data_IF_036228239825
#
_entry.id   IF_036228239825
#
_cell.length_a   1.000
_cell.length_b   1.000
_cell.length_c   1.000
_cell.angle_alpha   90.00
_cell.angle_beta   90.00
_cell.angle_gamma   90.00
#
_symmetry.space_group_name_H-M   'P 1'
#
loop_
_entity.id
_entity.type
_entity.pdbx_description
1 polymer ?
#
# COMPACT_ATOMS: atom_id res chain seq x y z
N UNK A 1 -26.24 18.29 11.80
CA UNK A 1 -26.87 16.82 11.54
C UNK A 1 -27.58 15.64 10.25
N UNK A 2 -27.74 16.58 9.70
CA UNK A 2 -27.70 15.54 8.05
C UNK A 2 -26.09 15.34 7.95
N UNK A 3 -25.50 16.05 8.15
CA UNK A 3 -24.07 15.69 7.56
C UNK A 3 -22.93 14.72 8.67
N UNK A 4 -23.50 14.81 9.52
CA UNK A 4 -22.62 13.54 10.54
C UNK A 4 -23.97 11.93 10.17
N UNK A 5 -24.98 11.84 9.89
CA UNK A 5 -25.71 11.13 9.75
C UNK A 5 -24.96 10.33 8.38
N UNK A 6 -24.64 11.07 7.35
CA UNK A 6 -24.12 10.79 5.99
C UNK A 6 -22.80 10.70 6.07
N UNK A 7 -21.95 10.80 7.13
CA UNK A 7 -20.03 10.47 7.44
C UNK A 7 -20.62 9.11 8.17
N UNK A 8 -21.81 9.01 9.00
CA UNK A 8 -21.64 7.43 9.55
C UNK A 8 -22.09 6.30 8.56
N UNK A 9 -22.94 6.47 7.36
CA UNK A 9 -23.84 5.95 6.42
C UNK A 9 -22.50 5.26 5.65
N UNK A 10 -21.59 6.53 5.44
CA UNK A 10 -20.62 6.05 4.32
C UNK A 10 -19.61 5.35 5.07
N UNK A 11 -19.38 5.07 6.33
CA UNK A 11 -18.22 3.75 6.39
C UNK A 11 -18.56 2.80 6.82
N UNK A 12 -19.94 2.58 6.30
CA UNK A 12 -20.89 1.16 6.67
C UNK A 12 -21.29 0.12 8.00
N UNK A 13 -20.86 1.23 9.04
CA UNK A 13 -21.04 0.61 10.77
C UNK A 13 -22.35 1.26 10.98
N UNK A 14 -22.81 0.13 11.15
CA UNK A 14 -24.38 0.08 11.70
C UNK A 14 -24.40 0.92 13.11
N UNK A 15 -24.92 2.72 13.22
CA UNK A 15 -25.06 3.05 14.58
C UNK A 15 -25.83 2.46 15.14
N UNK A 16 -25.78 1.66 16.26
CA UNK A 16 -26.91 1.06 17.12
C UNK A 16 -27.99 2.38 17.39
N UNK A 17 -29.55 1.59 16.86
CA UNK A 17 -30.28 2.83 17.29
C UNK A 17 -30.57 3.31 18.83
N UNK A 18 -30.04 2.90 19.33
CA UNK A 18 -29.59 3.42 20.66
C UNK A 18 -29.19 4.79 20.94
N UNK A 19 -27.75 4.59 20.23
CA UNK A 19 -26.84 6.24 20.03
C UNK A 19 -27.33 7.31 19.45
N UNK A 20 -28.19 6.61 18.27
CA UNK A 20 -29.07 7.88 17.04
C UNK A 20 -30.02 8.02 18.26
N UNK A 21 -31.13 7.52 19.00
CA UNK A 21 -32.10 8.13 19.62
C UNK A 21 -31.63 8.64 20.81
N UNK A 22 -29.92 8.70 21.39
CA UNK A 22 -29.33 9.63 22.86
C UNK A 22 -29.23 10.65 21.85
N UNK A 23 -28.61 11.10 20.54
CA UNK A 23 -28.27 11.99 19.88
C UNK A 23 -29.85 12.84 19.20
N UNK A 24 -30.84 11.95 19.30
CA UNK A 24 -32.00 12.85 18.80
C UNK A 24 -33.00 13.22 19.89
N UNK A 25 -32.52 12.61 21.10
CA UNK A 25 -33.61 13.09 22.40
C UNK A 25 -32.55 13.92 23.26
N UNK A 26 -31.05 14.06 22.82
CA UNK A 26 -30.41 15.20 24.16
C UNK A 26 -30.56 16.43 23.58
N UNK A 27 -30.72 16.73 22.00
CA UNK A 27 -30.98 17.98 21.05
C UNK A 27 -32.40 18.73 22.23
N UNK A 28 -33.26 18.29 22.12
CA UNK A 28 -34.79 18.66 22.48
C UNK A 28 -34.36 19.11 24.01
N UNK A 29 -34.06 17.99 24.93
CA UNK A 29 -33.96 18.09 26.39
C UNK A 29 -32.90 19.20 26.35
N UNK A 30 -31.21 19.32 25.66
CA UNK A 30 -30.95 20.87 25.87
C UNK A 30 -31.60 22.34 25.56
N UNK A 31 -32.15 22.06 24.69
CA UNK A 31 -33.01 23.26 24.16
C UNK A 31 -33.80 23.66 24.94
N UNK A 32 -35.12 22.55 25.57
CA UNK A 32 -36.03 22.79 26.61
C UNK A 32 -35.03 23.55 28.06
N UNK A 33 -34.07 22.38 28.74
CA UNK A 33 -32.93 23.02 29.57
C UNK A 33 -33.11 24.79 29.63
N UNK A 34 -32.36 24.83 28.55
CA UNK A 34 -31.59 26.27 27.79
C UNK A 34 -33.36 27.37 27.82
N UNK A 35 -34.37 26.80 27.32
CA UNK A 35 -35.02 27.85 27.72
C UNK A 35 -35.59 28.09 29.19
N UNK A 36 -36.01 26.93 29.87
CA UNK A 36 -36.21 26.63 31.20
C UNK A 36 -35.11 27.74 32.09
N UNK A 37 -33.74 27.46 31.86
CA UNK A 37 -33.09 28.41 32.37
C UNK A 37 -32.76 29.93 31.99
N UNK A 38 -33.12 30.05 30.83
CA UNK A 38 -33.43 31.76 30.40
C UNK A 38 -34.88 32.44 31.21
N UNK A 39 -35.45 31.71 31.92
CA UNK A 39 -36.44 32.13 32.28
C UNK A 39 -36.36 32.62 33.68
N UNK A 40 -35.41 32.05 33.84
CA UNK A 40 -34.44 32.22 35.50
C UNK A 40 -33.75 33.69 35.75
N UNK A 41 -33.38 34.30 36.98
CA UNK A 41 -33.02 35.68 36.72
C UNK A 41 -31.11 35.38 36.95
N UNK A 42 -30.60 34.59 37.86
CA UNK A 42 -29.15 34.29 38.04
C UNK A 42 -28.66 33.48 36.98
N UNK A 43 -27.59 34.37 36.21
CA UNK A 43 -26.68 33.99 35.18
C UNK A 43 -25.99 32.51 35.59
N UNK A 44 -25.15 33.11 36.70
CA UNK A 44 -24.37 31.87 37.60
C UNK A 44 -25.08 30.52 37.51
N UNK A 45 -26.14 30.39 38.27
CA UNK A 45 -26.82 29.13 38.49
C UNK A 45 -27.54 28.63 37.08
N UNK A 46 -27.49 29.05 35.53
CA UNK A 46 -27.50 28.84 34.81
C UNK A 46 -26.55 27.85 34.09
N UNK A 47 -25.35 28.44 34.39
CA UNK A 47 -24.50 27.85 33.39
C UNK A 47 -23.60 26.81 34.23
N UNK A 48 -23.60 26.52 35.62
CA UNK A 48 -23.92 25.44 36.25
C UNK A 48 -24.40 24.09 36.07
N UNK A 49 -25.59 24.52 36.21
CA UNK A 49 -26.65 23.42 35.79
C UNK A 49 -26.31 22.56 34.22
N UNK A 50 -26.60 23.34 33.35
CA UNK A 50 -26.01 23.59 31.90
C UNK A 50 -24.78 22.66 31.64
N UNK A 51 -23.73 23.00 32.45
CA UNK A 51 -22.42 22.16 32.23
C UNK A 51 -22.67 20.83 33.01
N UNK A 52 -23.26 21.19 34.39
CA UNK A 52 -23.35 19.54 34.81
C UNK A 52 -24.01 18.66 33.94
N UNK A 53 -25.33 19.11 33.15
CA UNK A 53 -26.01 18.17 32.35
C UNK A 53 -25.04 17.89 31.14
N UNK A 54 -24.22 18.33 30.66
CA UNK A 54 -23.46 18.26 29.60
C UNK A 54 -22.69 17.33 30.00
N UNK A 55 -21.91 17.25 31.31
CA UNK A 55 -21.04 16.48 31.72
C UNK A 55 -21.74 15.13 31.73
N UNK A 56 -22.64 14.84 32.64
CA UNK A 56 -23.61 13.39 32.58
C UNK A 56 -23.97 13.00 31.31
N UNK A 57 -24.40 13.49 30.31
CA UNK A 57 -24.52 13.00 29.02
C UNK A 57 -23.61 12.55 28.63
N UNK A 58 -21.80 13.81 28.70
CA UNK A 58 -20.99 13.24 28.00
C UNK A 58 -20.27 11.89 28.42
N UNK A 59 -20.51 11.69 29.92
CA UNK A 59 -19.86 10.20 30.67
C UNK A 59 -20.68 9.44 30.01
N UNK A 60 -22.23 9.31 29.65
CA UNK A 60 -23.57 8.60 29.42
C UNK A 60 -23.20 8.04 28.03
N UNK A 61 -22.53 8.97 27.22
CA UNK A 61 -21.97 8.86 25.92
C UNK A 61 -21.06 7.86 25.96
N UNK A 62 -20.23 7.91 26.58
CA UNK A 62 -18.54 7.17 26.80
C UNK A 62 -19.08 6.21 27.38
N UNK A 63 -20.02 5.86 28.46
CA UNK A 63 -20.25 4.31 29.35
C UNK A 63 -21.22 3.80 27.82
N UNK A 64 -21.62 3.82 26.33
CA UNK A 64 -22.22 3.25 25.67
C UNK A 64 -21.07 2.99 24.77
N UNK A 65 -20.05 3.92 24.39
CA UNK A 65 -19.07 3.62 23.27
C UNK A 65 -18.44 2.83 23.95
N UNK A 66 -17.63 2.65 25.24
CA UNK A 66 -16.51 1.55 25.64
C UNK A 66 -16.83 0.52 25.07
N UNK A 67 -17.98 0.41 25.06
CA UNK A 67 -17.97 -1.67 24.92
C UNK A 67 -18.00 -1.47 23.22
N UNK A 68 -18.91 -0.87 22.11
CA UNK A 68 -18.28 -0.64 20.72
C UNK A 68 -16.79 -0.43 20.48
N UNK A 69 -16.56 0.02 21.17
CA UNK A 69 -14.66 0.34 20.68
C UNK A 69 -14.11 -0.78 20.42
N UNK A 70 -14.29 -1.47 22.03
CA UNK A 70 -13.71 -2.80 22.70
C UNK A 70 -13.80 -3.68 21.81
N UNK A 71 -15.28 -3.72 20.94
CA UNK A 71 -15.73 -4.87 20.12
C UNK A 71 -15.02 -4.80 18.83
N UNK A 72 -15.33 -3.70 18.20
CA UNK A 72 -14.58 -3.14 16.86
C UNK A 72 -13.06 -3.14 16.80
N UNK A 73 -12.41 -2.01 18.08
CA UNK A 73 -11.24 -1.36 17.45
C UNK A 73 -11.33 -0.79 16.89
N UNK A 74 -12.25 0.50 16.45
CA UNK A 74 -12.39 1.24 15.63
C UNK A 74 -12.29 2.31 16.38
N UNK A 75 -11.00 2.97 15.31
CA UNK A 75 -9.94 4.46 15.42
C UNK A 75 -11.07 5.44 15.75
N UNK A 76 -12.33 5.42 14.90
CA UNK A 76 -13.28 6.45 14.56
C UNK A 76 -14.18 6.22 16.41
N UNK A 77 -14.34 5.35 16.79
CA UNK A 77 -15.00 5.28 17.72
C UNK A 77 -14.07 6.37 19.04
N UNK A 78 -12.45 5.21 19.16
CA UNK A 78 -11.56 5.94 19.79
C UNK A 78 -11.71 7.62 20.01
N UNK A 79 -11.41 7.89 18.51
CA UNK A 79 -11.62 9.53 18.43
C UNK A 79 -12.76 10.34 18.93
N UNK A 80 -14.02 9.41 18.90
CA UNK A 80 -15.30 9.98 19.26
C UNK A 80 -14.97 10.14 20.71
N UNK A 81 -14.86 8.96 21.80
CA UNK A 81 -14.59 8.99 23.01
C UNK A 81 -13.55 10.27 23.39
N UNK A 82 -11.99 10.17 22.85
CA UNK A 82 -11.77 10.84 23.13
C UNK A 82 -12.00 12.55 23.07
N UNK A 83 -12.60 12.79 22.24
CA UNK A 83 -13.47 13.99 21.93
C UNK A 83 -14.70 14.33 23.22
N UNK A 84 -15.26 13.47 23.25
CA UNK A 84 -16.13 13.93 24.57
C UNK A 84 -15.08 13.55 26.05
N UNK A 85 -14.20 13.25 26.48
CA UNK A 85 -13.67 13.31 27.46
C UNK A 85 -13.16 14.76 27.30
N UNK A 86 -12.60 15.03 25.98
CA UNK A 86 -12.06 16.34 25.89
C UNK A 86 -13.26 17.75 26.51
N UNK A 87 -14.28 17.15 26.23
CA UNK A 87 -15.69 18.34 26.29
C UNK A 87 -15.91 17.90 27.66
N UNK A 88 -15.77 17.12 28.42
CA UNK A 88 -15.84 16.62 30.09
C UNK A 88 -14.90 17.77 30.43
N UNK A 89 -13.83 17.54 30.79
CA UNK A 89 -12.53 18.69 31.02
C UNK A 89 -12.53 19.81 30.58
N UNK A 90 -13.38 20.50 29.93
CA UNK A 90 -13.08 22.13 29.10
C UNK A 90 -14.82 22.12 30.31
N UNK A 91 -15.98 21.88 30.58
CA UNK A 91 -17.15 21.68 30.94
C UNK A 91 -16.67 22.26 32.87
N UNK A 92 -15.88 20.88 32.94
CA UNK A 92 -15.52 21.10 34.10
C UNK A 92 -14.49 22.11 34.75
N UNK A 93 -13.42 22.25 33.98
CA UNK A 93 -12.55 23.64 34.09
C UNK A 93 -13.34 24.66 33.99
N UNK A 94 -14.65 24.98 33.24
CA UNK A 94 -15.52 25.96 33.28
C UNK A 94 -16.07 26.16 34.52
N UNK A 95 -16.88 25.46 35.46
CA UNK A 95 -17.23 25.80 36.45
C UNK A 95 -16.21 25.53 37.70
N UNK A 96 -15.19 25.27 37.56
CA UNK A 96 -13.81 25.60 38.77
C UNK A 96 -13.52 27.05 38.57
N UNK A 97 -13.22 27.41 37.25
CA UNK A 97 -12.97 29.34 36.89
C UNK A 97 -14.02 29.88 37.32
N UNK A 98 -15.66 29.65 37.33
CA UNK A 98 -16.80 30.71 37.63
C UNK A 98 -16.25 30.53 39.09
N UNK A 99 -16.33 29.53 39.79
CA UNK A 99 -16.00 29.18 41.04
C UNK A 99 -15.07 30.15 41.96
N UNK A 100 -14.16 29.72 41.58
CA UNK A 100 -12.68 30.70 41.87
C UNK A 100 -12.70 32.09 41.49
N UNK A 101 -12.78 32.44 40.33
CA UNK A 101 -12.67 33.52 40.44
C UNK A 101 -13.86 34.86 40.37
N UNK A 102 -14.92 34.22 40.75
CA UNK A 102 -15.88 35.29 41.30
C UNK A 102 -14.95 35.92 42.56
N UNK A 103 -15.12 35.23 43.54
CA UNK A 103 -13.94 36.03 44.12
C UNK A 103 -13.12 37.17 44.62
N UNK A 104 -12.78 37.00 43.24
CA UNK A 104 -11.62 37.59 42.59
C UNK A 104 -12.11 39.09 42.09
N UNK A 105 -13.04 39.11 41.31
CA UNK A 105 -13.77 40.22 40.48
C UNK A 105 -14.85 41.17 41.67
N UNK A 106 -15.13 40.69 42.61
CA UNK A 106 -16.16 41.80 43.37
C UNK A 106 -15.63 42.99 43.65
N UNK A 107 -14.11 43.57 42.88
CA UNK A 107 -13.36 44.76 43.75
C UNK A 107 -12.81 45.41 42.53
N UNK A 108 -13.34 45.38 41.59
CA UNK A 108 -13.00 46.05 40.20
C UNK A 108 -14.03 46.17 39.07
N UNK A 109 -13.58 47.49 38.36
CA UNK A 109 -14.86 48.02 37.35
C UNK A 109 -14.96 47.58 35.95
N UNK A 110 -16.04 47.46 35.74
CA UNK A 110 -16.98 46.90 34.68
C UNK A 110 -16.24 46.84 33.36
N UNK A 111 -15.06 47.56 32.88
CA UNK A 111 -14.20 47.94 32.07
C UNK A 111 -13.08 46.78 31.59
N UNK A 112 -12.61 46.71 32.57
CA UNK A 112 -11.01 46.00 32.95
C UNK A 112 -10.93 44.36 33.28
N UNK A 113 -12.53 43.98 33.39
CA UNK A 113 -12.89 42.99 33.92
C UNK A 113 -13.16 41.53 32.99
N UNK A 114 -13.76 42.34 31.83
CA UNK A 114 -14.04 41.14 30.56
C UNK A 114 -13.12 40.95 29.75
N UNK A 115 -11.97 41.95 29.67
CA UNK A 115 -10.66 41.69 28.67
C UNK A 115 -9.73 40.17 29.01
N UNK A 116 -9.16 40.17 30.09
CA UNK A 116 -8.24 39.19 30.67
C UNK A 116 -9.02 37.77 30.62
N UNK A 117 -10.31 38.00 31.10
CA UNK A 117 -11.01 36.66 31.04
C UNK A 117 -11.60 36.31 29.64
N UNK A 118 -12.38 37.08 28.36
CA UNK A 118 -12.06 36.65 27.22
C UNK A 118 -10.97 36.43 26.51
N UNK A 119 -9.62 36.50 26.64
CA UNK A 119 -8.25 36.31 26.38
C UNK A 119 -8.27 34.80 26.49
N UNK A 120 -8.31 34.80 28.34
CA UNK A 120 -8.04 33.37 28.81
C UNK A 120 -9.00 32.51 27.84
N UNK A 121 -10.27 32.54 27.83
CA UNK A 121 -10.91 31.68 26.52
C UNK A 121 -11.07 31.40 25.97
N UNK A 122 -10.34 32.29 24.92
CA UNK A 122 -9.83 32.19 23.56
C UNK A 122 -8.67 31.69 23.30
N UNK A 123 -7.96 31.70 24.41
CA UNK A 123 -6.85 30.67 24.25
C UNK A 123 -7.18 29.16 24.63
N UNK A 124 -7.69 29.29 25.46
CA UNK A 124 -7.98 27.72 26.16
C UNK A 124 -9.00 27.13 24.81
N UNK A 125 -9.79 28.05 24.05
CA UNK A 125 -10.36 27.14 22.43
C UNK A 125 -9.44 26.91 21.80
N UNK A 126 -8.57 27.72 21.06
CA UNK A 126 -6.97 27.77 20.45
C UNK A 126 -6.56 26.66 20.65
N UNK A 127 -6.17 26.58 21.94
CA UNK A 127 -5.30 25.34 22.00
C UNK A 127 -6.33 24.11 22.16
N UNK A 128 -7.13 24.18 22.26
CA UNK A 128 -8.54 22.81 22.25
C UNK A 128 -8.66 22.75 20.43
N UNK A 129 -8.46 23.46 19.70
CA UNK A 129 -8.61 23.67 18.65
C UNK A 129 -7.29 22.69 17.69
N UNK A 130 -6.31 23.06 18.53
CA UNK A 130 -4.95 22.86 18.40
C UNK A 130 -4.79 21.32 18.06
N UNK A 131 -5.25 20.64 19.78
CA UNK A 131 -4.81 19.68 20.27
C UNK A 131 -6.11 18.82 19.45
N UNK A 132 -6.98 18.87 18.87
CA UNK A 132 -8.25 18.43 17.80
C UNK A 132 -7.48 18.04 16.72
N UNK A 133 -7.22 19.13 16.15
CA UNK A 133 -6.12 19.10 15.19
C UNK A 133 -5.20 18.03 14.91
N UNK A 134 -4.38 18.27 15.88
CA UNK A 134 -3.04 17.77 15.94
C UNK A 134 -3.70 15.47 16.35
N UNK A 135 -4.24 15.56 17.25
CA UNK A 135 -5.21 14.75 17.45
C UNK A 135 -5.79 13.39 16.09
N UNK A 136 -6.48 14.68 15.37
CA UNK A 136 -7.01 14.38 13.86
C UNK A 136 -6.01 14.00 12.66
N UNK A 137 -4.87 14.43 13.11
CA UNK A 137 -3.69 14.07 11.99
C UNK A 137 -3.00 12.69 12.00
N UNK A 138 -2.94 13.12 13.51
CA UNK A 138 -2.30 11.61 14.18
C UNK A 138 -3.21 10.55 13.71
N UNK A 139 -4.23 10.20 13.88
CA UNK A 139 -5.46 9.26 13.32
C UNK A 139 -5.88 9.42 12.04
N UNK A 140 -5.54 10.14 11.49
CA UNK A 140 -5.74 10.07 9.91
C UNK A 140 -4.35 9.43 9.47
N UNK A 141 -3.08 9.93 9.87
CA UNK A 141 -2.00 9.49 9.34
C UNK A 141 -2.06 7.90 10.03
N UNK A 142 -2.51 7.65 10.16
CA UNK A 142 -1.96 5.92 10.91
C UNK A 142 -2.94 4.97 10.31
N UNK A 143 -4.55 5.82 9.86
CA UNK A 143 -5.28 4.92 9.00
C UNK A 143 -5.21 4.64 7.62
N UNK A 144 -4.25 5.42 7.10
CA UNK A 144 -3.86 5.86 5.54
C UNK A 144 -2.16 5.05 5.81
N UNK A 145 -1.54 4.56 6.59
CA UNK A 145 -0.87 3.63 6.89
C UNK A 145 -1.13 2.45 6.85
N UNK A 146 -2.49 2.40 8.06
CA UNK A 146 -2.57 1.17 7.87
C UNK A 146 -3.62 -0.18 6.50
N UNK A 147 -4.32 1.22 5.69
CA UNK A 147 -4.75 0.95 4.58
C UNK A 147 -3.71 0.63 3.37
N UNK A 148 -2.76 1.38 3.63
CA UNK A 148 -1.09 1.02 2.72
C UNK A 148 -1.26 -0.31 2.81
N UNK A 149 -0.30 -0.86 4.26
CA UNK A 149 0.09 -2.26 4.79
C UNK A 149 -0.90 -2.73 4.26
N UNK A 150 -2.42 -3.03 4.39
CA UNK A 150 -3.70 -3.78 4.10
C UNK A 150 -3.38 -4.45 2.63
N UNK A 151 -3.21 -3.17 1.98
CA UNK A 151 -3.25 -3.54 0.19
C UNK A 151 -1.70 -3.90 -0.28
N UNK A 152 -0.97 -3.35 0.37
CA UNK A 152 0.38 -3.81 0.19
C UNK A 152 0.35 -5.42 0.91
N UNK A 153 -0.26 -6.01 1.61
CA UNK A 153 -0.42 -7.61 1.61
C UNK A 153 -1.16 -8.27 1.15
N UNK A 154 -1.90 -7.58 0.34
CA UNK A 154 -3.03 -8.02 -0.59
C UNK A 154 -2.18 -8.19 -1.98
N UNK A 155 -1.84 -7.16 -2.05
CA UNK A 155 -1.16 -7.83 -3.64
C UNK A 155 0.32 -8.81 -3.41
N UNK A 156 1.06 -9.15 -2.36
CA UNK A 156 1.77 -9.53 -1.97
C UNK A 156 1.40 -11.37 -2.33
N UNK A 157 0.16 -11.24 -1.43
CA UNK A 157 -0.27 -12.75 -1.26
C UNK A 157 -0.89 -12.90 -2.88
N UNK A 158 -2.01 -11.85 -3.89
CA UNK A 158 -2.61 -12.04 -5.14
C UNK A 158 -0.78 -12.29 -6.16
N UNK A 159 0.17 -11.56 -5.99
CA UNK A 159 1.26 -12.21 -6.37
C UNK A 159 2.10 -14.06 -5.97
N UNK A 160 2.47 -13.72 -4.78
CA UNK A 160 2.58 -15.27 -4.57
C UNK A 160 1.28 -16.10 -5.13
N UNK A 161 0.18 -16.07 -5.32
CA UNK A 161 -0.98 -16.89 -5.44
C UNK A 161 -0.96 -17.26 -7.23
N UNK A 162 -0.57 -16.08 -7.70
CA UNK A 162 -0.42 -16.05 -9.41
C UNK A 162 1.58 -17.07 -9.72
N UNK A 163 2.04 -16.60 -9.09
CA UNK A 163 3.61 -17.60 -8.76
C UNK A 163 3.67 -19.10 -8.78
N UNK A 164 2.68 -19.41 -7.57
CA UNK A 164 2.23 -21.07 -7.18
C UNK A 164 1.01 -21.17 -8.55
N UNK A 165 -0.01 -20.60 -9.08
CA UNK A 165 -0.30 -21.38 -9.91
C UNK A 165 0.63 -21.29 -11.11
N UNK A 166 1.48 -20.95 -11.74
CA UNK A 166 2.15 -20.29 -12.61
C UNK A 166 3.67 -21.84 -12.51
N UNK A 167 3.94 -22.17 -11.10
CA UNK A 167 5.05 -22.94 -11.14
C UNK A 167 4.39 -24.46 -10.79
N UNK A 168 2.94 -24.65 -10.47
CA UNK A 168 2.32 -25.74 -10.34
C UNK A 168 1.99 -26.71 -12.02
N UNK A 169 2.34 -25.77 -13.26
CA UNK A 169 1.89 -26.18 -14.43
C UNK A 169 2.99 -26.79 -14.75
N UNK A 170 4.18 -25.87 -14.15
CA UNK A 170 5.60 -26.06 -15.46
C UNK A 170 6.43 -26.87 -14.13
N UNK A 171 7.81 -27.28 -14.68
CA UNK A 171 8.70 -28.05 -14.00
C UNK A 171 9.88 -27.17 -13.18
N UNK A 172 9.53 -25.58 -13.77
CA UNK A 172 10.38 -24.11 -13.20
C UNK A 172 10.35 -24.60 -11.46
N UNK A 173 11.14 -24.87 -10.63
CA UNK A 173 11.49 -24.92 -9.26
C UNK A 173 11.27 -23.68 -8.65
N UNK A 174 10.91 -23.56 -7.28
CA UNK A 174 10.99 -22.24 -6.42
C UNK A 174 11.70 -21.67 -6.42
N UNK A 175 13.03 -22.35 -6.79
CA UNK A 175 14.75 -22.06 -6.42
C UNK A 175 15.10 -21.20 -7.90
N UNK A 176 14.31 -21.55 -9.14
CA UNK A 176 14.36 -20.78 -9.95
C UNK A 176 13.97 -19.53 -10.31
N UNK A 177 12.21 -19.28 -9.56
CA UNK A 177 12.10 -17.55 -9.56
C UNK A 177 12.59 -17.19 -8.69
N UNK A 178 13.38 -17.76 -7.00
CA UNK A 178 14.20 -16.55 -6.36
C UNK A 178 15.43 -16.25 -6.58
N UNK A 179 16.22 -17.22 -7.77
CA UNK A 179 17.53 -16.88 -8.23
C UNK A 179 17.01 -15.50 -9.54
N UNK A 180 16.05 -15.89 -10.61
CA UNK A 180 15.73 -14.85 -11.39
C UNK A 180 15.34 -13.34 -10.80
N UNK A 181 14.75 -13.69 -9.64
CA UNK A 181 14.37 -12.24 -9.40
C UNK A 181 15.26 -11.40 -8.66
N UNK A 182 16.07 -12.19 -7.90
CA UNK A 182 17.30 -11.57 -7.86
C UNK A 182 18.49 -11.30 -8.89
N UNK A 183 18.68 -12.44 -9.92
CA UNK A 183 19.35 -11.50 -10.72
C UNK A 183 18.63 -10.20 -11.45
N UNK A 184 18.05 -10.19 -11.82
CA UNK A 184 17.51 -8.64 -12.07
C UNK A 184 17.31 -7.70 -11.32
N UNK A 185 17.04 -7.64 -9.81
CA UNK A 185 17.42 -6.96 -9.04
C UNK A 185 18.79 -6.64 -9.36
N UNK A 186 19.78 -7.33 -9.00
CA UNK A 186 21.37 -6.95 -9.18
C UNK A 186 21.88 -5.90 -10.42
N UNK A 187 21.16 -6.84 -11.39
CA UNK A 187 21.35 -6.30 -12.50
C UNK A 187 21.00 -4.76 -12.80
N UNK A 188 19.69 -4.82 -12.54
CA UNK A 188 18.93 -3.15 -12.27
C UNK A 188 19.81 -1.72 -11.46
N UNK A 189 20.25 -2.62 -10.36
CA UNK A 189 21.05 -1.74 -9.72
C UNK A 189 22.40 -1.18 -9.89
N UNK A 190 22.80 -2.36 -10.69
CA UNK A 190 24.19 -2.20 -11.55
C UNK A 190 23.79 -1.26 -12.25
N UNK A 191 22.55 -0.98 -13.75
CA UNK A 191 22.54 -0.43 -14.09
C UNK A 191 22.19 1.06 -13.89
N UNK A 192 21.55 1.36 -12.79
CA UNK A 192 21.14 2.51 -12.24
C UNK A 192 22.90 3.34 -11.65
N UNK A 193 23.56 2.36 -11.01
CA UNK A 193 24.84 2.95 -10.47
C UNK A 193 25.81 3.62 -12.00
N UNK A 194 25.44 2.68 -13.45
CA UNK A 194 26.47 3.13 -14.16
C UNK A 194 25.57 4.21 -14.99
N UNK A 195 24.53 5.00 -14.65
CA UNK A 195 23.96 5.71 -14.88
C UNK A 195 23.13 5.90 -16.46
N UNK A 196 22.89 4.21 -16.46
CA UNK A 196 21.90 4.10 -18.18
C UNK A 196 20.65 4.26 -17.23
N UNK A 197 19.95 4.85 -17.94
CA UNK A 197 18.60 5.21 -17.92
C UNK A 197 18.18 5.71 -16.75
N UNK A 198 18.78 6.89 -16.44
CA UNK A 198 18.74 7.06 -15.00
C UNK A 198 17.40 7.47 -14.45
N UNK A 199 16.15 7.80 -16.16
CA UNK A 199 14.75 8.17 -16.00
C UNK A 199 14.02 7.00 -16.07
N UNK A 200 14.49 6.37 -16.04
CA UNK A 200 13.32 4.73 -15.89
C UNK A 200 13.87 3.95 -14.65
N UNK A 201 15.31 3.88 -14.29
CA UNK A 201 15.56 3.51 -12.99
C UNK A 201 15.67 4.54 -11.60
N UNK A 202 15.22 3.79 -10.72
CA UNK A 202 15.05 4.37 -9.17
C UNK A 202 14.97 3.32 -8.18
N UNK A 203 14.63 3.30 -7.04
CA UNK A 203 14.68 1.97 -6.02
C UNK A 203 13.10 1.71 -6.22
N UNK A 204 12.37 2.41 -6.51
CA UNK A 204 10.96 2.34 -6.97
C UNK A 204 10.81 0.99 -7.56
N UNK A 205 11.27 1.30 -9.30
CA UNK A 205 10.80 0.73 -10.24
C UNK A 205 12.06 -0.76 -10.23
N UNK A 206 13.08 -0.33 -9.83
CA UNK A 206 14.07 -1.83 -9.43
C UNK A 206 13.11 -2.78 -8.45
N UNK A 207 12.26 -2.32 -7.64
CA UNK A 207 11.90 -3.14 -6.73
C UNK A 207 10.52 -3.41 -7.46
N UNK A 208 9.77 -2.68 -8.11
CA UNK A 208 9.19 -3.51 -9.22
C UNK A 208 9.07 -4.54 -9.79
N UNK A 209 10.43 -4.06 -10.80
CA UNK A 209 11.13 -5.16 -11.38
C UNK A 209 11.41 -6.77 -10.89
N UNK A 210 11.98 -6.19 -9.61
CA UNK A 210 11.84 -7.73 -8.58
C UNK A 210 10.66 -8.42 -8.14
N UNK A 211 9.88 -7.36 -7.76
CA UNK A 211 8.63 -8.25 -7.86
C UNK A 211 7.86 -8.81 -9.00
N UNK A 212 8.08 -7.93 -10.01
CA UNK A 212 7.43 -8.36 -11.28
C UNK A 212 8.03 -10.14 -11.93
N UNK A 213 9.72 -9.65 -11.65
CA UNK A 213 10.23 -11.18 -12.49
C UNK A 213 9.62 -12.50 -12.45
N UNK A 214 9.27 -13.22 -11.34
CA UNK A 214 8.21 -14.08 -11.15
C UNK A 214 7.29 -14.30 -12.20
N UNK A 215 6.48 -13.21 -12.82
CA UNK A 215 5.59 -13.38 -13.57
C UNK A 215 5.78 -13.69 -15.02
N UNK A 216 7.30 -13.97 -15.39
CA UNK A 216 7.77 -13.83 -16.80
C UNK A 216 6.98 -14.93 -17.52
N UNK A 217 7.26 -15.97 -17.15
CA UNK A 217 6.28 -17.23 -17.48
C UNK A 217 4.95 -17.74 -17.56
N UNK A 218 4.00 -16.35 -16.41
CA UNK A 218 2.90 -16.74 -16.53
C UNK A 218 1.80 -17.22 -17.52
N UNK A 219 1.99 -16.73 -18.58
CA UNK A 219 1.39 -17.34 -19.68
C UNK A 219 1.43 -19.04 -20.38
N UNK A 220 1.90 -19.59 -19.41
CA UNK A 220 2.73 -20.92 -19.72
C UNK A 220 1.08 -21.66 -19.26
N UNK A 221 0.45 -20.63 -18.32
CA UNK A 221 -1.09 -21.79 -18.11
C UNK A 221 -1.77 -21.90 -19.38
N UNK A 222 -1.39 -21.22 -20.47
CA UNK A 222 -2.36 -21.22 -21.39
C UNK A 222 -1.85 -22.02 -22.43
N UNK A 223 -1.04 -22.41 -22.54
CA UNK A 223 0.16 -23.69 -23.17
C UNK A 223 -0.81 -25.10 -22.63
N UNK A 224 -0.93 -25.93 -23.91
CA UNK A 224 -1.46 -27.37 -23.82
C UNK A 224 -0.61 -28.24 -22.93
N UNK A 225 -1.05 -28.89 -22.24
CA UNK A 225 -0.17 -30.25 -21.41
C UNK A 225 0.62 -30.95 -22.27
N UNK A 226 0.31 -31.06 -23.59
CA UNK A 226 0.70 -32.44 -24.36
C UNK A 226 2.20 -31.39 -25.29
N UNK A 227 2.26 -30.35 -25.22
CA UNK A 227 3.34 -29.24 -25.54
C UNK A 227 3.61 -28.94 -24.54
N UNK A 228 3.51 -28.21 -22.98
CA UNK A 228 4.31 -28.03 -22.19
C UNK A 228 4.80 -28.71 -21.38
N UNK A 229 3.93 -30.16 -21.09
CA UNK A 229 4.99 -31.47 -20.28
C UNK A 229 5.75 -32.42 -21.34
N UNK A 230 5.80 -32.09 -22.73
CA UNK A 230 6.25 -33.01 -23.34
C UNK A 230 7.68 -33.71 -23.07
N UNK A 231 7.83 -35.03 -23.29
CA UNK A 231 9.44 -35.14 -22.57
C UNK A 231 9.77 -35.27 -24.42
N UNK A 232 10.47 -34.28 -24.48
CA UNK A 232 11.98 -34.64 -25.71
C UNK A 232 11.63 -32.79 -26.17
N UNK A 233 11.76 -32.82 -27.44
CA UNK A 233 12.33 -31.53 -28.30
C UNK A 233 10.73 -31.16 -28.98
N UNK A 234 9.97 -29.99 -28.87
CA UNK A 234 9.37 -29.99 -29.58
C UNK A 234 9.52 -29.29 -31.45
N UNK A 235 8.31 -30.23 -31.49
CA UNK A 235 8.58 -29.56 -33.36
C UNK A 235 8.05 -28.27 -33.40
N UNK A 236 8.45 -27.65 -35.05
CA UNK A 236 7.93 -26.93 -35.44
C UNK A 236 6.66 -25.82 -34.79
N UNK A 237 5.58 -27.06 -35.36
CA UNK A 237 4.23 -26.36 -34.82
C UNK A 237 4.64 -26.34 -33.46
N UNK A 238 4.28 -27.09 -32.83
CA UNK A 238 4.15 -27.21 -31.54
C UNK A 238 5.30 -26.14 -30.59
N UNK A 239 6.60 -26.02 -31.70
CA UNK A 239 7.48 -24.64 -30.80
C UNK A 239 6.85 -23.10 -31.03
N UNK A 240 5.32 -23.23 -32.31
CA UNK A 240 4.91 -22.01 -32.32
C UNK A 240 3.82 -21.63 -31.10
N UNK A 241 3.10 -22.36 -30.88
CA UNK A 241 2.88 -22.79 -30.21
C UNK A 241 2.80 -22.46 -28.72
N UNK A 242 4.05 -23.03 -28.06
CA UNK A 242 4.76 -22.90 -27.21
C UNK A 242 5.51 -21.28 -27.02
N UNK A 243 6.01 -20.16 -28.21
CA UNK A 243 5.81 -19.18 -28.11
C UNK A 243 4.98 -18.24 -27.96
N UNK A 244 3.49 -18.29 -28.09
CA UNK A 244 2.68 -17.56 -27.44
C UNK A 244 2.26 -17.48 -26.16
N UNK A 245 3.06 -18.21 -25.32
CA UNK A 245 3.04 -17.71 -24.08
C UNK A 245 3.23 -16.30 -23.25
N UNK A 246 4.39 -15.70 -23.65
CA UNK A 246 4.45 -14.31 -24.14
C UNK A 246 3.03 -13.84 -24.06
N UNK A 247 3.01 -13.74 -25.67
CA UNK A 247 1.75 -12.82 -25.29
C UNK A 247 0.41 -12.80 -24.70
N UNK A 248 0.43 -14.33 -24.37
CA UNK A 248 -0.61 -15.01 -23.41
C UNK A 248 -0.37 -14.19 -21.57
N UNK A 249 0.33 -14.31 -21.60
CA UNK A 249 1.09 -14.02 -20.15
C UNK A 249 0.74 -12.20 -20.19
N UNK A 250 1.23 -11.25 -20.75
CA UNK A 250 0.93 -10.13 -21.32
C UNK A 250 -0.62 -9.98 -21.37
N UNK A 251 -1.25 -10.48 -22.18
CA UNK A 251 -2.80 -10.83 -21.90
C UNK A 251 -3.56 -10.46 -20.67
N UNK A 252 -3.42 -11.50 -19.65
CA UNK A 252 -3.46 -12.08 -18.69
C UNK A 252 -3.59 -10.80 -17.94
N UNK A 253 -2.47 -10.54 -17.47
CA UNK A 253 -2.15 -9.26 -16.73
C UNK A 253 -2.82 -7.89 -17.31
N UNK A 254 -2.45 -7.48 -18.68
CA UNK A 254 -3.30 -6.05 -19.05
C UNK A 254 -4.51 -6.68 -18.41
N UNK A 255 -5.40 -7.50 -18.54
CA UNK A 255 -7.13 -8.29 -18.44
C UNK A 255 -6.90 -7.65 -16.66
N UNK A 256 -5.78 -7.96 -16.00
CA UNK A 256 -5.98 -7.52 -14.65
C UNK A 256 -6.41 -6.26 -14.39
N UNK A 257 -5.36 -5.37 -14.65
CA UNK A 257 -5.53 -4.08 -14.66
C UNK A 257 -6.62 -2.66 -15.16
N UNK A 258 -7.59 -3.62 -16.21
CA UNK A 258 -8.07 -3.10 -16.99
C UNK A 258 -9.26 -2.07 -16.12
N UNK A 259 -9.65 -2.23 -14.96
CA UNK A 259 -10.42 -2.03 -13.90
C UNK A 259 -9.79 -1.59 -12.44
N UNK A 260 -8.84 -1.28 -12.92
CA UNK A 260 -7.86 -0.46 -11.88
C UNK A 260 -7.79 0.83 -11.94
N UNK A 261 -8.12 1.98 -11.09
CA UNK A 261 -7.76 3.40 -11.20
C UNK A 261 -6.34 4.27 -10.94
N UNK A 262 -5.62 3.22 -10.60
CA UNK A 262 -4.24 3.29 -10.52
C UNK A 262 -3.29 2.44 -11.01
N UNK A 263 -2.55 3.11 -11.58
CA UNK A 263 -0.82 2.30 -12.67
C UNK A 263 -0.14 1.99 -11.05
N UNK A 264 -0.28 0.28 -11.29
CA UNK A 264 0.76 -0.55 -10.50
C UNK A 264 2.05 -1.30 -11.13
N UNK A 265 3.29 -0.25 -10.76
CA UNK A 265 4.21 -0.26 -11.29
C UNK A 265 4.82 -1.72 -11.35
N UNK A 266 4.43 -2.85 -10.43
CA UNK A 266 4.94 -4.31 -10.49
C UNK A 266 3.94 -4.84 -12.00
N UNK A 267 2.66 -4.41 -11.58
CA UNK A 267 1.85 -5.07 -13.11
C UNK A 267 2.56 -4.24 -14.30
N UNK A 268 2.86 -3.32 -14.17
CA UNK A 268 3.02 -2.51 -15.51
C UNK A 268 4.61 -3.10 -16.47
N UNK A 269 5.33 -3.54 -14.98
CA UNK A 269 6.35 -4.08 -15.27
C UNK A 269 6.72 -5.56 -15.62
N UNK A 270 5.49 -6.03 -14.85
CA UNK A 270 5.13 -7.78 -15.23
C UNK A 270 4.49 -8.13 -16.74
N UNK A 271 4.14 -7.22 -17.09
CA UNK A 271 2.95 -7.08 -18.68
C UNK A 271 4.39 -7.09 -19.47
N UNK A 272 5.53 -5.92 -19.21
CA UNK A 272 6.86 -5.79 -20.36
C UNK A 272 7.31 -6.86 -20.51
N UNK A 273 7.83 -7.24 -19.14
CA UNK A 273 8.84 -8.57 -18.98
C UNK A 273 7.72 -9.81 -19.44
N UNK A 274 6.48 -10.38 -18.97
CA UNK A 274 6.05 -11.58 -19.79
C UNK A 274 6.44 -11.35 -21.35
N UNK A 275 5.62 -10.08 -21.65
CA UNK A 275 5.58 -10.01 -23.00
C UNK A 275 6.65 -9.74 -24.29
N UNK A 276 7.92 -9.66 -23.52
CA UNK A 276 8.93 -8.92 -24.46
C UNK A 276 10.05 -9.42 -23.76
N UNK A 277 10.47 -10.78 -22.77
CA UNK A 277 11.08 -11.68 -22.25
C UNK A 277 12.00 -11.90 -23.19
N UNK A 278 11.45 -12.48 -24.24
CA UNK A 278 12.11 -13.69 -25.47
C UNK A 278 12.54 -12.69 -26.49
N UNK A 279 12.39 -11.66 -26.55
CA UNK A 279 13.00 -10.28 -27.50
C UNK A 279 14.29 -10.90 -27.47
N UNK A 280 15.03 -10.07 -28.62
CA UNK A 280 16.34 -10.24 -28.73
C UNK A 280 16.75 -8.82 -29.50
N UNK A 281 18.17 -8.36 -28.85
CA UNK A 281 18.72 -6.83 -29.34
C UNK A 281 18.48 -6.65 -30.64
N UNK A 282 19.17 -7.62 -31.56
CA UNK A 282 19.00 -7.67 -33.04
C UNK A 282 17.76 -7.44 -33.74
N UNK A 283 16.54 -8.11 -32.98
CA UNK A 283 15.29 -7.97 -33.61
C UNK A 283 14.40 -9.25 -33.91
N UNK A 284 15.62 -10.56 -33.58
CA UNK A 284 15.08 -11.81 -34.43
C UNK A 284 14.70 -12.43 -33.06
N UNK A 285 13.98 -12.00 -32.09
CA UNK A 285 13.54 -12.52 -31.00
C UNK A 285 11.60 -12.40 -31.03
N UNK A 286 11.07 -13.08 -30.30
CA UNK A 286 9.88 -12.73 -30.51
C UNK A 286 8.49 -12.00 -28.75
N UNK A 287 7.66 -12.01 -28.94
CA UNK A 287 6.45 -12.17 -29.95
C UNK A 287 6.47 -10.88 -31.20
N UNK A 288 7.02 -10.04 -30.40
CA UNK A 288 6.77 -8.66 -31.48
C UNK A 288 8.14 -8.78 -32.56
N UNK A 289 9.19 -9.02 -32.12
CA UNK A 289 10.40 -8.78 -33.30
C UNK A 289 10.98 -7.59 -33.02
N UNK A 290 10.78 -6.71 -31.42
CA UNK A 290 11.34 -5.62 -31.04
C UNK A 290 12.97 -5.63 -31.33
N UNK A 291 13.22 -4.21 -31.57
CA UNK A 291 14.85 -4.14 -31.69
C UNK A 291 15.68 -3.25 -31.01
N UNK A 292 16.94 -3.28 -29.97
CA UNK A 292 17.56 -2.44 -29.52
C UNK A 292 16.64 -2.06 -28.63
N UNK A 293 16.76 -0.35 -28.15
CA UNK A 293 15.73 0.05 -27.25
C UNK A 293 14.16 0.07 -27.23
N UNK A 294 14.01 -0.54 -28.19
CA UNK A 294 12.38 -0.50 -28.56
C UNK A 294 12.00 -1.74 -27.52
N UNK A 295 13.45 -2.46 -27.44
CA UNK A 295 12.47 -3.28 -26.38
C UNK A 295 12.48 -3.06 -25.07
N UNK A 296 11.31 -3.34 -23.88
CA UNK A 296 11.58 -2.72 -22.70
C UNK A 296 12.77 -3.05 -21.51
N UNK A 297 12.69 -2.02 -20.95
CA UNK A 297 14.60 -2.55 -20.61
C UNK A 297 14.25 -3.54 -19.09
N UNK A 298 13.58 -3.52 -18.41
CA UNK A 298 12.86 -4.83 -17.87
C UNK A 298 12.75 -5.61 -18.32
N UNK A 299 12.50 -6.58 -19.29
CA UNK A 299 12.53 -7.26 -20.46
C UNK A 299 13.88 -7.70 -20.95
N UNK A 300 15.01 -6.55 -21.35
CA UNK A 300 15.80 -6.71 -21.61
C UNK A 300 17.13 -7.33 -20.33
N UNK A 301 16.54 -6.96 -19.10
CA UNK A 301 17.09 -7.46 -17.83
C UNK A 301 16.95 -9.17 -17.62
N UNK A 302 15.99 -9.07 -17.97
CA UNK A 302 15.05 -10.35 -17.74
C UNK A 302 15.43 -11.50 -18.42
N UNK A 303 15.42 -11.28 -19.86
CA UNK A 303 16.65 -11.76 -20.94
C UNK A 303 17.62 -12.94 -20.31
N UNK A 304 18.16 -11.94 -20.22
CA UNK A 304 19.67 -12.31 -19.65
C UNK A 304 19.59 -13.16 -17.90
N UNK A 305 18.99 -12.52 -17.32
CA UNK A 305 18.61 -12.94 -15.88
C UNK A 305 18.06 -14.40 -15.86
N UNK A 306 16.84 -14.91 -17.14
CA UNK A 306 16.80 -16.14 -17.48
C UNK A 306 17.35 -16.89 -17.85
N UNK A 307 18.28 -16.45 -19.07
CA UNK A 307 18.90 -17.08 -19.86
C UNK A 307 20.31 -18.01 -18.84
N UNK A 308 21.26 -16.81 -18.14
CA UNK A 308 21.98 -17.25 -17.31
C UNK A 308 21.48 -18.40 -16.24
N UNK A 309 20.04 -18.45 -15.87
CA UNK A 309 19.80 -19.24 -14.83
C UNK A 309 19.48 -20.82 -15.13
N UNK A 310 18.37 -20.48 -16.90
CA UNK A 310 18.95 -21.96 -17.72
C UNK A 310 20.08 -22.54 -18.14
N UNK A 311 20.72 -21.98 -18.00
CA UNK A 311 22.37 -22.29 -18.39
C UNK A 311 23.10 -23.10 -17.41
N UNK A 312 23.07 -22.48 -16.07
CA UNK A 312 24.09 -22.99 -14.57
C UNK A 312 23.35 -24.15 -13.89
N UNK A 313 21.69 -24.02 -14.04
CA UNK A 313 21.06 -25.30 -13.40
C UNK A 313 21.03 -26.00 -13.78
N UNK A 314 21.10 -27.30 -13.20
CA UNK A 314 20.85 -28.65 -13.58
C UNK A 314 19.58 -29.11 -14.41
N UNK A 315 19.33 -29.58 -15.10
CA UNK A 315 17.88 -29.87 -15.78
C UNK A 315 17.92 -31.88 -15.65
N UNK A 316 17.06 -32.39 -15.49
CA UNK A 316 16.68 -33.74 -15.37
C UNK A 316 17.74 -34.45 -16.82
N UNK A 317 18.10 -34.01 -18.13
CA UNK A 317 18.87 -34.50 -19.08
C UNK A 317 19.92 -33.59 -19.07
N UNK A 318 20.70 -32.80 -17.97
CA UNK A 318 21.28 -32.28 -18.60
C UNK A 318 22.15 -31.21 -17.05
N UNK A 319 23.46 -31.84 -17.18
CA UNK A 319 24.32 -30.55 -16.26
C UNK A 319 24.42 -29.24 -15.92
N UNK A 320 24.35 -28.16 -15.49
CA UNK A 320 24.17 -27.12 -15.14
C UNK A 320 25.80 -26.84 -15.77
N UNK A 321 26.19 -25.68 -16.48
CA UNK A 321 27.48 -24.80 -16.79
C UNK A 321 28.08 -24.13 -15.59
N UNK A 322 29.36 -24.61 -15.73
CA UNK A 322 30.20 -24.21 -14.94
C UNK A 322 29.40 -22.29 -15.38
N UNK A 323 29.87 -21.41 -14.10
CA UNK A 323 29.59 -20.21 -14.40
C UNK A 323 30.64 -19.25 -15.58
N UNK A 324 31.69 -19.70 -15.68
CA UNK A 324 32.13 -19.25 -16.28
C UNK A 324 31.99 -19.75 -18.37
N UNK A 325 31.60 -21.23 -18.20
CA UNK A 325 30.94 -21.20 -19.75
C UNK A 325 29.64 -20.12 -19.79
N UNK A 326 29.09 -20.09 -18.73
CA UNK A 326 27.65 -19.53 -19.33
C UNK A 326 27.69 -18.02 -19.09
N UNK A 327 29.27 -17.57 -18.68
CA UNK A 327 29.84 -15.98 -19.13
C UNK A 327 30.22 -16.05 -20.37
N UNK A 328 30.79 -16.83 -21.25
CA UNK A 328 31.05 -17.26 -22.09
C UNK A 328 30.12 -16.86 -23.50
N UNK A 329 29.17 -17.67 -23.00
CA UNK A 329 28.47 -17.89 -24.14
C UNK A 329 27.17 -16.43 -23.78
N UNK A 330 27.37 -15.70 -22.79
CA UNK A 330 26.45 -14.56 -22.99
C UNK A 330 27.08 -13.40 -23.25
N UNK A 331 28.09 -13.31 -23.20
CA UNK A 331 29.13 -12.54 -24.06
C UNK A 331 29.49 -12.47 -25.62
N UNK A 332 29.37 -14.01 -25.75
CA UNK A 332 28.81 -14.46 -27.59
C UNK A 332 27.91 -13.85 -28.04
N UNK A 333 27.00 -12.96 -27.01
CA UNK A 333 26.11 -13.21 -27.79
C UNK A 333 25.65 -11.49 -27.41
N UNK A 334 26.35 -10.62 -26.86
CA UNK A 334 25.82 -9.51 -26.40
C UNK A 334 26.06 -8.85 -28.07
N UNK A 335 25.00 -7.64 -28.13
CA UNK A 335 24.36 -7.18 -29.42
C UNK A 335 23.69 -7.83 -30.43
N UNK A 336 23.45 -9.07 -30.56
CA UNK A 336 22.69 -9.95 -30.80
C UNK A 336 21.61 -10.55 -30.09
N UNK A 337 21.73 -11.36 -29.07
CA UNK A 337 20.42 -11.32 -27.99
C UNK A 337 20.21 -10.57 -26.67
N UNK A 338 21.68 -9.94 -26.67
CA UNK A 338 21.44 -8.99 -25.12
C UNK A 338 22.24 -7.93 -25.91
N UNK A 339 20.81 -6.94 -24.69
CA UNK A 339 21.38 -5.41 -24.71
C UNK A 339 23.39 -5.43 -24.46
N UNK A 340 23.75 -4.58 -25.02
CA UNK A 340 25.41 -4.68 -24.63
C UNK A 340 26.02 -3.75 -23.18
N UNK A 341 24.83 -3.09 -23.08
CA UNK A 341 25.10 -2.49 -21.38
C UNK A 341 25.11 -3.17 -20.11
N UNK A 342 23.72 -4.16 -20.25
CA UNK A 342 23.05 -5.07 -19.79
C UNK A 342 24.29 -6.36 -19.72
N UNK A 343 24.83 -7.04 -21.00
CA UNK A 343 26.18 -7.27 -20.34
C UNK A 343 27.23 -7.02 -19.88
N UNK A 344 26.82 -5.20 -20.55
CA UNK A 344 28.42 -5.00 -19.03
C UNK A 344 28.26 -4.63 -17.54
N UNK A 345 27.13 -4.74 -17.22
CA UNK A 345 26.38 -4.87 -16.15
C UNK A 345 26.71 -6.15 -15.21
N UNK A 346 26.43 -7.33 -15.85
CA UNK A 346 26.50 -8.33 -15.81
C UNK A 346 27.59 -8.90 -15.35
N UNK A 347 29.10 -8.49 -16.29
CA UNK A 347 30.12 -8.57 -16.42
C UNK A 347 30.61 -7.74 -15.02
N UNK A 348 30.14 -6.96 -14.45
CA UNK A 348 30.76 -6.21 -13.32
C UNK A 348 29.83 -7.06 -11.96
N UNK A 349 29.20 -7.88 -12.03
CA UNK A 349 28.02 -8.39 -11.04
C UNK A 349 28.48 -10.00 -11.33
N UNK A 350 29.27 -10.79 -11.75
CA UNK A 350 29.59 -12.01 -12.04
C UNK A 350 29.15 -12.94 -10.94
N UNK A 351 30.78 -12.09 -9.37
CA UNK A 351 30.75 -12.73 -8.44
C UNK A 351 28.54 -13.21 -7.47
N UNK A 352 28.32 -11.98 -7.48
CA UNK A 352 26.92 -11.68 -7.12
C UNK A 352 25.99 -12.92 -7.89
N UNK A 353 26.23 -13.08 -9.20
CA UNK A 353 25.18 -14.00 -9.80
C UNK A 353 25.98 -15.41 -9.31
N UNK A 354 27.19 -15.49 -9.22
CA UNK A 354 27.67 -17.20 -8.68
C UNK A 354 27.00 -17.17 -7.17
N UNK A 355 27.19 -15.98 -6.45
CA UNK A 355 26.75 -16.32 -5.03
C UNK A 355 25.10 -16.57 -4.74
N UNK A 356 24.51 -15.71 -5.38
CA UNK A 356 22.56 -16.56 -5.95
C UNK A 356 22.04 -17.37 -6.60
N UNK A 357 23.33 -18.02 -7.66
CA UNK A 357 23.06 -19.27 -7.82
C UNK A 357 23.59 -20.58 -7.37
N UNK A 358 24.29 -20.32 -5.98
CA UNK A 358 24.82 -21.48 -5.05
C UNK A 358 23.67 -21.24 -3.88
N UNK A 359 23.17 -20.34 -3.52
CA UNK A 359 22.23 -19.38 -2.50
C UNK A 359 21.05 -20.20 -2.63
N UNK A 360 20.28 -20.54 -3.83
CA UNK A 360 19.43 -21.20 -3.73
C UNK A 360 19.26 -22.16 -4.53
N UNK A 361 20.09 -23.25 -4.62
CA UNK A 361 20.43 -24.61 -5.19
C UNK A 361 19.26 -25.46 -4.88
N UNK A 362 18.56 -26.13 -6.09
CA UNK A 362 17.64 -27.20 -5.83
C UNK A 362 17.93 -28.24 -5.01
#
# INVERSE_FOLDING_TARGET
MFRLVFFFRSFNQKISKGLLAVFLISIPIIGGIVEFIRANESYDIRVDALSGVAIILSIWQIYELIPQYVKSKSIYLGFLIVAIISQIILWSFRIWMVDHYQSFFEHNSVFDENLPEFIARLVVIVLYALIFIAIGNFFYSKLVMDERRLREEKEEQMLIALKNLASARDNDTGSHIMRTQHYVKVLAERLLAMGYHPELLNKASINAMFRAAPLHDIGKVGIPDHILLKPGRLNAEEWQVMKTHSSIGESVLKASVANMNAKDQVIESAIKIAGCHHERWNGTGYPYGLQGESIPLEARIMSLADMYDALVTKRPYKDGWTHQAAVDEIVGKKGTFFDPTVVEAFLQEGDAFKRIAKQYQD
#
